data_IF_632966940970
#
_entry.id   IF_632966940970
#
_cell.length_a   1.000
_cell.length_b   1.000
_cell.length_c   1.000
_cell.angle_alpha   90.00
_cell.angle_beta   90.00
_cell.angle_gamma   90.00
#
_symmetry.space_group_name_H-M   'P 1'
#
loop_
_entity.id
_entity.type
_entity.pdbx_description
1 polymer ?
#
# COMPACT_ATOMS: atom_id res chain seq x y z
N UNK A 1 -14.08 18.84 -3.90
CA UNK A 1 -14.41 17.48 -4.91
C UNK A 1 -12.89 16.44 -5.47
N UNK A 2 -12.46 15.64 -5.39
CA UNK A 2 -11.53 15.66 -5.99
C UNK A 2 -11.33 15.56 -7.72
N UNK A 3 -10.65 16.03 -8.65
CA UNK A 3 -10.71 15.60 -9.91
C UNK A 3 -10.05 13.88 -10.22
N UNK A 4 -10.49 13.58 -11.75
CA UNK A 4 -10.12 12.80 -12.05
C UNK A 4 -8.57 12.53 -12.16
N UNK A 5 -7.61 13.41 -12.40
CA UNK A 5 -6.08 13.56 -12.31
C UNK A 5 -5.72 13.06 -10.78
N UNK A 6 -6.28 13.80 -9.51
CA UNK A 6 -6.54 13.16 -8.65
C UNK A 6 -6.06 12.05 -7.73
N UNK A 7 -7.31 11.45 -8.47
CA UNK A 7 -8.07 10.06 -8.30
C UNK A 7 -6.84 9.03 -9.23
N UNK A 8 -6.34 9.43 -10.33
CA UNK A 8 -5.29 8.84 -11.02
C UNK A 8 -3.70 9.12 -10.16
N UNK A 9 -3.63 10.24 -9.75
CA UNK A 9 -2.29 10.35 -8.75
C UNK A 9 -2.64 9.48 -7.51
N UNK A 10 -3.78 9.26 -6.74
CA UNK A 10 -3.50 8.66 -5.85
C UNK A 10 -3.75 6.93 -6.45
N UNK A 11 -4.25 6.62 -7.10
CA UNK A 11 -3.62 5.04 -7.95
C UNK A 11 -2.48 4.53 -8.01
N UNK A 12 -1.83 5.94 -8.28
CA UNK A 12 0.28 5.73 -8.39
C UNK A 12 0.57 5.46 -7.14
N UNK A 13 0.40 6.48 -6.06
CA UNK A 13 0.37 6.65 -5.16
C UNK A 13 0.53 5.17 -4.03
N UNK A 14 -0.77 4.63 -4.41
CA UNK A 14 -1.18 2.83 -4.03
C UNK A 14 -0.20 2.80 -4.39
N UNK A 15 0.08 2.28 -6.03
CA UNK A 15 0.92 1.36 -6.46
C UNK A 15 2.23 1.36 -6.12
N UNK A 16 2.48 2.58 -5.87
CA UNK A 16 4.43 3.07 -4.80
C UNK A 16 4.26 2.47 -3.82
N UNK A 17 2.88 2.45 -2.93
CA UNK A 17 2.82 1.62 -1.48
C UNK A 17 2.98 0.50 -1.42
N UNK A 18 2.16 -0.12 -2.08
CA UNK A 18 1.94 -1.67 -2.56
C UNK A 18 3.36 -2.03 -3.06
N UNK A 19 4.16 -1.66 -4.02
CA UNK A 19 5.46 -1.93 -4.60
C UNK A 19 6.90 -2.31 -2.99
N UNK A 20 5.66 -0.42 -2.33
CA UNK A 20 7.29 -0.73 -1.19
C UNK A 20 6.98 -1.89 -0.39
N UNK A 21 5.65 -2.66 -0.14
CA UNK A 21 5.36 -3.53 0.94
C UNK A 21 5.94 -4.68 0.26
N UNK A 22 6.40 -5.06 -0.95
CA UNK A 22 6.69 -6.32 -1.05
C UNK A 22 8.29 -5.97 -1.39
N UNK A 23 8.76 -5.00 -0.88
CA UNK A 23 10.42 -4.89 -1.51
C UNK A 23 10.85 -5.07 0.20
N UNK A 24 11.61 -5.94 0.85
CA UNK A 24 12.36 -5.91 2.26
C UNK A 24 12.58 -4.62 2.68
N UNK A 25 12.41 -4.25 4.12
CA UNK A 25 13.30 -2.62 4.10
C UNK A 25 12.57 -1.71 3.79
N UNK A 26 11.60 -1.49 2.85
CA UNK A 26 10.53 -0.37 2.23
C UNK A 26 9.53 -0.55 3.12
N UNK A 27 8.80 0.62 3.77
CA UNK A 27 7.21 0.42 4.45
C UNK A 27 6.29 1.21 3.76
N UNK A 28 5.92 0.58 3.52
CA UNK A 28 4.45 1.65 2.86
C UNK A 28 3.61 2.54 3.12
N UNK A 29 4.03 2.96 4.76
CA UNK A 29 4.16 4.11 5.53
C UNK A 29 4.06 5.17 5.06
N UNK A 30 5.89 4.84 5.00
CA UNK A 30 6.82 5.72 5.14
C UNK A 30 6.56 6.21 3.07
N UNK A 31 5.78 5.26 2.42
CA UNK A 31 5.65 6.58 1.00
C UNK A 31 4.31 6.88 1.00
N UNK A 32 3.74 6.28 2.02
CA UNK A 32 2.46 7.59 1.99
C UNK A 32 2.63 9.00 2.90
N UNK A 33 3.65 8.92 4.07
CA UNK A 33 3.94 9.96 4.25
C UNK A 33 4.54 11.14 3.00
N UNK A 34 5.89 10.28 2.89
CA UNK A 34 6.53 11.21 1.54
C UNK A 34 5.64 11.69 0.57
N UNK A 35 4.67 11.18 0.00
CA UNK A 35 3.64 11.15 -1.09
C UNK A 35 2.77 11.95 -0.38
N UNK A 36 2.60 12.46 0.78
CA UNK A 36 1.43 13.48 1.43
C UNK A 36 0.03 13.17 1.91
N UNK A 37 0.01 11.69 1.47
CA UNK A 37 -1.26 10.89 2.06
C UNK A 37 -1.70 10.41 3.10
N UNK A 38 -0.41 10.47 4.14
CA UNK A 38 -0.55 9.28 5.35
C UNK A 38 -1.48 10.03 6.50
N UNK A 39 -1.95 11.24 6.27
CA UNK A 39 -2.81 12.08 7.25
C UNK A 39 -4.18 11.44 6.82
N UNK A 40 -4.54 12.03 5.86
CA UNK A 40 -5.48 11.41 4.93
C UNK A 40 -6.19 9.97 5.05
N UNK A 41 -4.99 9.22 5.25
CA UNK A 41 -4.57 7.54 5.00
C UNK A 41 -4.92 7.01 6.34
N UNK A 42 -4.79 7.61 7.44
CA UNK A 42 -4.90 7.39 9.02
C UNK A 42 -6.28 7.93 9.59
N UNK A 43 -6.20 8.98 9.25
CA UNK A 43 -7.97 9.91 8.98
C UNK A 43 -9.03 8.76 8.23
N UNK A 44 -8.96 8.08 7.42
CA UNK A 44 -9.88 7.26 6.87
C UNK A 44 -9.79 5.90 7.07
N UNK A 45 -8.96 5.51 7.96
CA UNK A 45 -8.82 3.79 8.66
C UNK A 45 -9.83 4.57 10.10
N UNK A 46 -9.13 5.51 10.77
CA UNK A 46 -9.96 5.82 11.86
C UNK A 46 -11.49 5.95 12.20
N UNK A 47 -11.87 6.33 10.62
CA UNK A 47 -13.15 6.87 10.60
C UNK A 47 -13.51 5.27 10.43
N UNK A 48 -13.27 4.43 10.46
CA UNK A 48 -14.16 3.04 10.73
C UNK A 48 -13.69 2.65 12.18
N UNK A 49 -15.24 3.47 12.37
CA UNK A 49 -15.29 3.94 13.89
C UNK A 49 -16.74 3.09 14.19
N UNK A 50 -17.51 2.57 15.83
CA UNK A 50 -18.84 2.54 15.80
C UNK A 50 -19.90 2.96 14.51
N UNK A 51 -19.88 4.43 14.67
CA UNK A 51 -20.84 4.92 13.66
C UNK A 51 -20.66 4.41 12.07
N UNK A 52 -19.53 4.24 11.65
CA UNK A 52 -19.12 3.60 10.35
C UNK A 52 -20.11 2.19 10.53
N UNK A 53 -20.34 0.98 11.52
CA UNK A 53 -20.55 -0.02 11.57
C UNK A 53 -22.14 -0.13 12.00
N UNK A 54 -22.76 1.17 12.70
CA UNK A 54 -24.04 1.65 12.87
C UNK A 54 -24.58 1.72 11.51
N UNK A 55 -24.19 2.60 11.07
CA UNK A 55 -24.23 3.35 8.96
C UNK A 55 -24.71 1.71 8.54
N UNK A 56 -23.82 0.64 8.53
CA UNK A 56 -23.61 -0.36 7.87
C UNK A 56 -24.41 -1.36 7.99
N UNK A 57 -24.63 -1.31 9.62
CA UNK A 57 -26.26 -2.63 9.89
C UNK A 57 -27.46 -1.76 9.70
N UNK A 58 -27.34 -0.61 9.39
CA UNK A 58 -28.78 0.43 9.18
C UNK A 58 -28.95 0.37 7.35
N UNK A 59 -28.06 -0.26 6.78
CA UNK A 59 -27.64 0.09 5.40
C UNK A 59 -27.76 0.92 4.36
N UNK A 60 -27.39 2.33 5.06
CA UNK A 60 -27.06 3.42 4.99
C UNK A 60 -25.93 3.46 4.23
N UNK A 61 -25.69 2.86 3.29
CA UNK A 61 -24.43 2.18 2.45
C UNK A 61 -24.02 3.98 1.98
N UNK A 62 -24.56 4.65 1.34
CA UNK A 62 -23.73 5.96 0.79
C UNK A 62 -23.31 6.96 2.03
N UNK A 63 -24.24 6.77 2.94
CA UNK A 63 -23.88 7.89 4.88
C UNK A 63 -22.54 7.05 4.69
N UNK A 64 -22.45 5.58 5.03
CA UNK A 64 -21.18 4.75 5.35
C UNK A 64 -20.20 4.83 4.66
N UNK A 65 -20.15 4.74 2.88
CA UNK A 65 -19.52 5.39 1.89
C UNK A 65 -18.46 7.21 2.23
N UNK A 66 -19.53 8.23 2.66
CA UNK A 66 -18.93 9.03 2.63
C UNK A 66 -18.28 9.05 4.20
N UNK A 67 -18.53 8.75 5.43
CA UNK A 67 -17.92 8.63 6.20
C UNK A 67 -16.54 7.50 6.37
N UNK A 68 -16.63 6.84 5.98
CA UNK A 68 -15.02 6.16 5.80
C UNK A 68 -14.43 7.17 4.75
N UNK A 69 -14.80 7.81 4.32
CA UNK A 69 -13.63 8.38 2.74
C UNK A 69 -13.55 7.10 1.85
N UNK A 70 -14.99 6.61 1.50
CA UNK A 70 -14.57 5.29 1.13
C UNK A 70 -14.06 5.60 -1.02
N UNK A 71 -13.95 6.46 -1.50
CA UNK A 71 -13.20 6.85 -2.49
C UNK A 71 -11.90 6.86 -2.54
N UNK A 72 -11.53 7.49 -1.32
CA UNK A 72 -9.90 7.15 -1.12
C UNK A 72 -9.09 5.80 -1.23
N UNK A 73 -9.95 5.34 -0.05
CA UNK A 73 -10.19 3.92 0.50
C UNK A 73 -10.21 3.19 -0.75
N UNK A 74 -11.07 3.18 -1.26
CA UNK A 74 -11.15 2.10 -2.72
C UNK A 74 -9.79 2.78 -4.05
N UNK A 75 -9.64 3.67 -3.82
CA UNK A 75 -8.51 4.06 -4.92
C UNK A 75 -7.17 3.59 -4.81
N UNK A 76 -6.76 3.86 -3.04
CA UNK A 76 -5.57 3.53 -2.88
C UNK A 76 -5.61 2.06 -2.86
N UNK A 77 -6.12 1.17 -2.09
CA UNK A 77 -6.13 -0.05 -2.11
C UNK A 77 -6.31 -0.69 -3.98
N UNK A 78 -7.06 0.05 -4.46
CA UNK A 78 -7.12 -0.50 -5.82
C UNK A 78 -5.85 -0.50 -6.45
N UNK A 79 -4.93 0.76 -6.32
CA UNK A 79 -3.88 0.80 -6.56
C UNK A 79 -2.87 -0.13 -5.74
N UNK A 80 -2.70 -0.54 -4.25
CA UNK A 80 -2.23 -1.46 -3.96
C UNK A 80 -2.33 -2.87 -4.35
N UNK A 81 -3.23 -3.25 -5.22
CA UNK A 81 -3.59 -4.71 -5.22
C UNK A 81 -3.43 -4.17 -7.00
N UNK A 82 -3.07 -3.43 -7.51
CA UNK A 82 -2.61 -3.46 -8.71
C UNK A 82 -1.39 -4.08 -8.69
N UNK A 83 -0.10 -3.23 -7.67
CA UNK A 83 0.97 -3.49 -7.48
C UNK A 83 1.26 -4.83 -7.00
N UNK A 84 0.45 -5.45 -6.08
CA UNK A 84 1.04 -6.50 -5.68
C UNK A 84 0.46 -7.52 -6.28
N UNK A 85 -0.61 -7.66 -7.31
CA UNK A 85 -0.58 -9.11 -8.21
C UNK A 85 0.53 -8.51 -9.51
N UNK A 86 0.76 -7.49 -10.06
CA UNK A 86 1.65 -7.70 -10.83
C UNK A 86 3.05 -7.58 -11.09
N UNK A 87 3.48 -7.49 -9.05
CA UNK A 87 4.66 -7.65 -8.83
C UNK A 87 4.72 -8.90 -8.30
N UNK A 88 3.40 -9.63 -7.70
CA UNK A 88 3.76 -11.11 -7.53
C UNK A 88 4.14 -12.01 -8.99
N UNK A 89 3.35 -11.74 -9.85
CA UNK A 89 3.60 -11.87 -11.38
C UNK A 89 5.27 -11.92 -11.53
N UNK A 90 5.25 -10.89 -11.86
CA UNK A 90 6.88 -10.11 -12.42
C UNK A 90 7.90 -11.02 -11.47
N UNK A 91 7.87 -11.39 -10.14
CA UNK A 91 8.53 -11.97 -9.39
C UNK A 91 8.80 -13.08 -9.52
N UNK A 92 7.54 -13.99 -10.13
CA UNK A 92 7.35 -15.24 -10.45
C UNK A 92 8.33 -15.34 -11.85
N UNK A 93 7.97 -14.45 -13.11
CA UNK A 93 8.50 -14.78 -14.00
C UNK A 93 9.94 -14.43 -13.86
N UNK A 94 10.55 -13.58 -13.10
CA UNK A 94 12.00 -13.84 -12.88
C UNK A 94 12.68 -14.93 -12.22
N UNK A 95 11.91 -15.26 -11.28
CA UNK A 95 12.44 -16.36 -10.39
C UNK A 95 12.90 -17.89 -11.36
N UNK A 96 11.68 -17.46 -12.52
CA UNK A 96 11.24 -18.63 -13.53
C UNK A 96 12.74 -18.67 -14.12
N UNK A 97 12.45 -17.24 -14.53
CA UNK A 97 14.07 -16.54 -15.58
C UNK A 97 15.13 -16.05 -15.54
N UNK A 98 15.43 -15.93 -14.38
CA UNK A 98 16.78 -15.04 -13.80
C UNK A 98 17.00 -15.74 -12.59
N UNK A 99 16.77 -17.01 -12.27
CA UNK A 99 16.88 -16.87 -10.68
C UNK A 99 18.19 -16.43 -9.85
N UNK A 100 19.63 -16.49 -10.63
CA UNK A 100 20.43 -16.66 -9.65
C UNK A 100 20.38 -14.65 -9.57
N UNK A 101 20.03 -14.14 -10.17
CA UNK A 101 20.42 -12.90 -9.93
C UNK A 101 19.16 -12.51 -9.11
N UNK A 102 17.94 -12.35 -9.18
CA UNK A 102 16.65 -12.50 -7.98
C UNK A 102 17.38 -12.75 -6.66
N UNK A 103 18.03 -14.21 -6.42
CA UNK A 103 18.47 -14.95 -5.49
C UNK A 103 19.76 -13.86 -5.20
N UNK A 104 21.23 -13.88 -5.82
CA UNK A 104 21.57 -12.69 -5.33
C UNK A 104 21.09 -11.40 -4.85
N UNK A 105 20.43 -10.74 -6.16
CA UNK A 105 20.09 -9.79 -4.98
C UNK A 105 18.94 -9.37 -3.88
N UNK A 106 17.98 -10.62 -3.49
CA UNK A 106 17.14 -10.51 -2.23
C UNK A 106 18.79 -10.82 -0.77
N UNK A 107 19.55 -12.15 -1.51
CA UNK A 107 20.17 -12.45 -0.25
C UNK A 107 21.31 -11.02 0.03
N UNK A 108 21.45 -10.35 -0.99
CA UNK A 108 22.89 -9.23 -0.90
C UNK A 108 21.70 -8.06 0.31
N UNK A 109 20.17 -8.28 0.54
CA UNK A 109 19.36 -7.33 0.47
C UNK A 109 19.24 -7.51 2.46
N UNK A 110 19.06 -8.64 2.56
CA UNK A 110 18.91 -9.54 3.89
C UNK A 110 20.31 -9.58 4.44
N UNK A 111 21.82 -9.75 3.71
CA UNK A 111 22.87 -9.66 4.63
C UNK A 111 23.10 -8.05 4.92
N UNK A 112 22.69 -7.57 4.12
CA UNK A 112 23.00 -5.92 4.43
C UNK A 112 22.01 -5.15 5.52
N UNK A 113 20.58 -5.92 6.01
CA UNK A 113 19.69 -5.70 6.65
C UNK A 113 20.20 -6.35 7.81
N UNK A 114 21.00 -7.62 7.88
CA UNK A 114 21.58 -8.33 9.25
C UNK A 114 22.49 -7.87 9.62
N UNK A 115 23.40 -6.65 9.07
CA UNK A 115 24.71 -6.58 9.57
C UNK A 115 23.56 -4.65 10.16
N UNK A 116 23.18 -4.65 9.47
CA UNK A 116 22.55 -3.06 10.38
C UNK A 116 21.79 -3.57 11.60
N UNK A 117 21.38 -4.41 11.99
CA UNK A 117 20.53 -4.88 13.05
C UNK A 117 21.39 -4.96 14.05
N UNK A 118 22.80 -6.15 13.63
CA UNK A 118 23.57 -6.77 14.49
C UNK A 118 24.64 -5.43 15.15
N UNK A 119 24.59 -4.19 14.53
CA UNK A 119 25.05 -3.10 15.00
C UNK A 119 24.19 -2.23 15.81
N UNK A 120 23.03 -2.54 15.88
CA UNK A 120 22.00 -1.95 16.64
C UNK A 120 21.93 -2.33 17.91
N UNK A 121 22.30 -4.07 17.98
CA UNK A 121 22.47 -4.33 19.32
C UNK A 121 23.58 -4.39 20.44
#
# INVERSE_FOLDING_TARGET
MRSIKDYLTLLLKGVAMGSADVVPGVSGGTIAFITGIYEELLRSIKSIDAEAFRLLFKLKLKDFWEHVNGNFLLTLVGGIAISVFSFAKLITYLLATYPILVWSFFFGLIVIAAIIVARDI
#
